data_IF_336142218526
#
_entry.id   IF_336142218526
#
_cell.length_a   1.000
_cell.length_b   1.000
_cell.length_c   1.000
_cell.angle_alpha   90.00
_cell.angle_beta   90.00
_cell.angle_gamma   90.00
#
_symmetry.space_group_name_H-M   'P 1'
#
loop_
_entity.id
_entity.type
_entity.pdbx_description
1 polymer ?
#
# COMPACT_ATOMS: atom_id res chain seq x y z
N UNK A 1 -12.36 -0.25 12.01
CA UNK A 1 -12.70 0.09 10.19
C UNK A 1 -11.63 -1.09 9.62
N UNK A 2 -11.89 -2.05 8.38
CA UNK A 2 -10.76 -2.98 7.88
C UNK A 2 -10.76 -2.37 6.63
N UNK A 3 -9.75 -2.22 6.70
CA UNK A 3 -9.07 -2.01 5.02
C UNK A 3 -8.04 -3.03 4.46
N UNK A 4 -8.89 -3.85 3.42
CA UNK A 4 -8.39 -5.10 2.44
C UNK A 4 -7.86 -6.01 3.73
N UNK A 5 -8.92 -6.42 4.20
CA UNK A 5 -8.80 -7.19 4.98
C UNK A 5 -8.07 -7.22 7.16
N UNK A 6 -7.10 -6.33 6.71
CA UNK A 6 -6.10 -5.69 7.73
C UNK A 6 -7.47 -4.72 8.55
N UNK A 7 -7.59 -5.01 9.85
CA UNK A 7 -7.66 -3.99 10.74
C UNK A 7 -6.80 -3.05 11.29
N UNK A 8 -7.95 -1.60 11.03
CA UNK A 8 -6.99 -0.43 11.24
C UNK A 8 -6.71 -0.03 12.51
N UNK A 9 -5.72 0.11 12.99
CA UNK A 9 -5.46 0.97 14.50
C UNK A 9 -5.51 2.67 13.97
N UNK A 10 -6.19 3.33 14.71
CA UNK A 10 -6.76 4.59 14.35
C UNK A 10 -5.36 5.30 14.91
N UNK A 11 -4.94 6.83 13.87
CA UNK A 11 -3.92 7.08 14.98
C UNK A 11 -4.18 8.20 15.89
N UNK A 12 -4.22 8.29 17.07
CA UNK A 12 -4.24 8.89 18.29
C UNK A 12 -2.92 9.63 18.46
N UNK A 13 -3.47 10.99 19.09
CA UNK A 13 -2.20 11.80 19.75
C UNK A 13 -3.36 12.65 20.97
N UNK A 14 -1.87 12.89 21.69
CA UNK A 14 -3.23 13.54 22.79
C UNK A 14 -2.99 15.12 22.41
N UNK A 15 -1.94 15.89 21.68
CA UNK A 15 -1.87 17.13 21.05
C UNK A 15 -1.74 16.93 19.53
N UNK A 16 -2.31 18.29 19.05
CA UNK A 16 -1.99 18.68 17.71
C UNK A 16 -0.75 18.09 17.17
N UNK A 17 -0.63 17.77 16.18
CA UNK A 17 -0.04 17.10 14.79
C UNK A 17 0.42 17.69 13.65
N UNK A 18 1.45 18.28 13.62
CA UNK A 18 1.87 19.12 12.10
C UNK A 18 2.44 17.59 11.05
N UNK A 19 2.19 17.49 10.28
CA UNK A 19 2.90 16.37 9.23
C UNK A 19 3.55 17.63 8.51
N UNK A 20 5.28 17.69 8.57
CA UNK A 20 5.76 18.35 7.35
C UNK A 20 7.11 17.58 7.38
N UNK A 21 6.92 17.10 5.86
CA UNK A 21 6.54 16.75 4.40
C UNK A 21 5.01 16.27 5.29
N UNK A 22 3.57 16.15 4.34
CA UNK A 22 2.38 15.72 4.65
C UNK A 22 2.33 14.25 4.68
N UNK A 23 2.10 13.35 5.59
CA UNK A 23 1.81 12.11 5.57
C UNK A 23 0.81 11.15 4.57
N UNK A 24 1.28 10.70 4.42
CA UNK A 24 -0.17 9.33 3.08
C UNK A 24 -0.17 8.32 4.63
N UNK A 25 -1.90 8.21 4.46
CA UNK A 25 -2.71 7.95 5.79
C UNK A 25 -3.81 7.45 5.15
N UNK A 26 -4.56 6.73 5.53
CA UNK A 26 -6.04 6.24 5.67
C UNK A 26 -6.61 7.26 6.22
N UNK A 27 -8.13 7.49 5.48
CA UNK A 27 -8.84 8.38 6.51
C UNK A 27 -10.43 7.95 5.85
N UNK A 28 -11.23 8.42 7.13
CA UNK A 28 -12.91 8.06 6.55
C UNK A 28 -13.94 8.40 7.61
N UNK A 29 -15.24 8.95 7.34
CA UNK A 29 -16.16 9.20 7.82
C UNK A 29 -16.86 8.08 8.59
N UNK A 30 -18.16 8.87 9.23
CA UNK A 30 -18.79 7.49 9.67
C UNK A 30 -19.79 6.54 8.85
N UNK A 31 -20.39 7.10 7.56
CA UNK A 31 -21.01 6.24 6.81
C UNK A 31 -19.80 6.09 5.28
N UNK A 32 -18.69 6.16 5.52
CA UNK A 32 -17.61 5.15 4.58
C UNK A 32 -17.83 3.82 4.47
N UNK A 33 -18.15 3.45 3.88
CA UNK A 33 -17.88 1.46 3.70
C UNK A 33 -16.62 1.55 3.71
N UNK A 34 -15.47 1.79 3.03
CA UNK A 34 -13.57 1.87 2.96
C UNK A 34 -13.21 3.07 3.11
N UNK A 35 -11.92 3.28 3.49
CA UNK A 35 -11.16 4.80 4.26
C UNK A 35 -10.28 4.93 2.45
N UNK A 36 -10.00 5.90 2.78
CA UNK A 36 -9.31 6.59 1.53
C UNK A 36 -7.97 6.76 1.57
N UNK A 37 -6.99 6.98 0.92
CA UNK A 37 -5.79 6.91 0.96
C UNK A 37 -5.22 8.36 0.49
N UNK A 38 -5.27 9.50 1.40
CA UNK A 38 -4.92 10.60 1.45
C UNK A 38 -3.75 11.28 1.89
N UNK A 39 -2.98 12.76 1.57
CA UNK A 39 -1.59 13.13 2.26
C UNK A 39 -2.65 13.91 3.29
N UNK A 40 -2.24 13.62 4.60
CA UNK A 40 -2.04 14.32 6.07
C UNK A 40 -1.63 15.31 6.34
N UNK A 41 -2.13 16.52 6.41
CA UNK A 41 -1.08 18.00 6.79
C UNK A 41 -0.96 17.93 8.12
N UNK A 42 -2.44 17.72 8.91
CA UNK A 42 -2.18 17.63 10.51
C UNK A 42 -3.65 16.89 11.12
N UNK A 43 -3.43 16.65 12.47
CA UNK A 43 -4.37 15.97 13.23
C UNK A 43 -4.11 16.78 14.71
N UNK A 44 -5.61 16.60 14.21
CA UNK A 44 -5.76 17.37 15.60
C UNK A 44 -7.56 17.04 16.29
N UNK A 45 -6.65 16.20 18.19
CA UNK A 45 -7.40 14.98 18.69
C UNK A 45 -9.05 15.46 19.25
N UNK A 46 -8.92 16.86 19.57
CA UNK A 46 -9.88 17.57 20.01
C UNK A 46 -10.91 18.14 19.26
N UNK A 47 -11.03 17.35 17.70
CA UNK A 47 -12.48 17.76 16.80
C UNK A 47 -13.24 16.92 16.78
N UNK A 48 -14.15 17.16 15.94
CA UNK A 48 -14.99 16.32 15.35
C UNK A 48 -14.45 15.50 14.29
N UNK A 49 -14.10 16.33 13.37
CA UNK A 49 -12.82 15.95 12.57
C UNK A 49 -11.83 16.24 12.96
N UNK A 50 -10.80 15.31 12.76
CA UNK A 50 -9.13 15.33 13.38
C UNK A 50 -8.48 15.47 12.43
N UNK A 51 -8.37 14.55 11.21
CA UNK A 51 -7.71 14.74 10.29
C UNK A 51 -7.70 15.06 9.28
N UNK A 52 -7.07 16.71 9.07
CA UNK A 52 -6.64 17.30 7.64
C UNK A 52 -5.70 17.15 6.87
N UNK A 53 -6.48 17.32 5.89
CA UNK A 53 -6.13 17.18 4.38
C UNK A 53 -6.21 18.24 3.18
N UNK A 54 -6.02 19.01 2.19
CA UNK A 54 -6.02 20.55 2.03
C UNK A 54 -6.40 21.15 1.72
N UNK A 55 -7.59 20.40 1.39
CA UNK A 55 -8.97 21.03 0.72
C UNK A 55 -10.30 20.43 1.59
N UNK A 56 -10.03 19.44 2.65
CA UNK A 56 -11.54 18.32 3.17
C UNK A 56 -10.34 17.95 4.66
N UNK A 57 -11.84 17.84 5.72
CA UNK A 57 -11.17 16.83 7.04
C UNK A 57 -12.23 15.82 6.87
N UNK A 58 -11.42 15.18 7.81
CA UNK A 58 -11.80 13.43 7.89
C UNK A 58 -11.95 13.30 9.61
N UNK A 59 -12.73 12.48 10.14
CA UNK A 59 -13.50 12.10 11.67
C UNK A 59 -12.00 11.51 12.17
N UNK A 60 -11.94 10.58 11.58
CA UNK A 60 -10.92 9.13 11.44
C UNK A 60 -9.33 9.28 10.49
N UNK A 61 -8.45 8.83 11.05
CA UNK A 61 -7.36 8.52 10.50
C UNK A 61 -6.34 7.37 10.86
N UNK A 62 -5.98 6.21 9.91
CA UNK A 62 -5.19 5.48 10.59
C UNK A 62 -3.60 5.55 9.24
N UNK A 63 -2.71 5.33 10.28
CA UNK A 63 -1.56 5.17 9.44
C UNK A 63 -1.73 3.59 8.60
N UNK A 64 -0.96 4.01 7.25
CA UNK A 64 -1.36 2.92 6.17
C UNK A 64 -0.19 1.46 6.63
N UNK A 65 -0.38 0.12 7.05
CA UNK A 65 0.04 -0.87 7.80
C UNK A 65 1.43 -0.98 7.09
N UNK A 66 2.79 -0.98 7.12
CA UNK A 66 4.01 -1.21 6.56
C UNK A 66 3.59 -2.28 5.72
N UNK A 67 3.24 -3.67 6.01
CA UNK A 67 3.00 -4.84 5.44
C UNK A 67 2.20 -4.70 3.87
N UNK A 68 1.27 -3.16 3.72
CA UNK A 68 0.76 -3.65 2.73
C UNK A 68 1.76 -2.68 1.53
N UNK A 69 2.62 -1.27 2.47
CA UNK A 69 3.60 -0.99 1.54
C UNK A 69 5.08 -1.67 1.20
N UNK A 70 4.64 -2.89 1.82
CA UNK A 70 6.16 -3.75 1.55
C UNK A 70 5.96 -4.14 0.29
N UNK A 71 6.96 -4.04 -0.50
CA UNK A 71 7.44 -5.32 -1.97
C UNK A 71 7.67 -6.18 -1.51
N UNK A 72 6.52 -7.07 -2.24
CA UNK A 72 7.09 -8.63 -2.37
C UNK A 72 8.26 -8.64 -2.60
N UNK A 73 8.91 -10.07 -1.46
CA UNK A 73 9.76 -10.83 -1.96
C UNK A 73 10.06 -11.55 -3.24
N UNK A 74 10.95 -12.24 -3.07
CA UNK A 74 11.48 -12.69 -4.82
C UNK A 74 10.67 -13.91 -4.49
N UNK A 75 10.64 -14.90 -3.60
CA UNK A 75 9.13 -15.81 -3.57
C UNK A 75 7.75 -15.69 -3.51
N UNK A 76 7.89 -14.54 -2.81
CA UNK A 76 6.32 -14.17 -3.02
C UNK A 76 5.57 -13.43 -4.74
N UNK A 77 6.78 -13.18 -5.31
CA UNK A 77 6.24 -12.73 -6.22
C UNK A 77 6.81 -13.51 -7.66
N UNK A 78 7.55 -14.60 -7.71
CA UNK A 78 7.75 -16.26 -8.31
C UNK A 78 6.81 -16.83 -8.09
N UNK A 79 5.88 -17.34 -6.79
CA UNK A 79 4.90 -17.69 -6.53
C UNK A 79 3.42 -16.99 -6.74
N UNK A 80 3.18 -15.63 -7.11
CA UNK A 80 2.26 -15.07 -7.53
C UNK A 80 2.17 -15.58 -9.34
N UNK A 81 3.60 -15.34 -9.91
CA UNK A 81 3.63 -15.58 -11.15
C UNK A 81 2.98 -16.72 -11.84
N UNK A 82 3.43 -17.78 -10.73
CA UNK A 82 3.42 -19.43 -11.27
C UNK A 82 1.96 -19.71 -11.00
N UNK A 83 1.35 -19.47 -10.45
CA UNK A 83 -0.34 -19.22 -10.12
C UNK A 83 -0.98 -18.51 -11.24
N UNK A 84 -0.14 -17.89 -12.34
CA UNK A 84 -0.77 -17.26 -13.36
C UNK A 84 -1.19 -15.92 -13.51
N UNK A 85 -1.28 -15.16 -12.57
CA UNK A 85 -1.85 -14.27 -11.88
C UNK A 85 -1.28 -12.83 -12.47
N UNK A 86 -0.24 -13.06 -13.34
CA UNK A 86 -0.08 -11.54 -14.50
C UNK A 86 1.50 -11.77 -14.97
N UNK A 87 1.96 -10.79 -15.06
CA UNK A 87 3.19 -10.98 -15.93
C UNK A 87 4.24 -9.59 -15.30
N UNK A 88 5.36 -9.63 -15.11
CA UNK A 88 6.73 -8.54 -14.61
C UNK A 88 7.37 -8.09 -15.81
N UNK A 89 7.84 -7.09 -15.56
CA UNK A 89 8.67 -6.43 -16.52
C UNK A 89 9.79 -5.76 -15.51
N UNK A 90 11.47 -5.90 -16.15
CA UNK A 90 12.27 -5.22 -15.41
C UNK A 90 12.90 -4.18 -16.70
N UNK A 91 13.46 -2.88 -16.30
CA UNK A 91 14.42 -2.33 -17.30
C UNK A 91 14.43 -2.95 -18.18
N UNK A 92 14.09 -2.08 -19.22
CA UNK A 92 14.43 -2.41 -20.66
C UNK A 92 13.20 -3.14 -21.33
N UNK A 93 11.65 -3.08 -21.11
CA UNK A 93 10.71 -3.55 -21.52
C UNK A 93 10.61 -5.34 -22.06
N UNK A 94 11.45 -5.74 -21.69
CA UNK A 94 11.10 -6.99 -21.28
C UNK A 94 10.14 -7.62 -20.75
N UNK A 95 8.84 -8.53 -20.99
CA UNK A 95 8.00 -9.31 -20.22
C UNK A 95 8.26 -10.13 -20.35
N UNK A 96 8.00 -10.78 -18.55
CA UNK A 96 8.14 -12.39 -18.34
C UNK A 96 6.97 -12.62 -17.68
N UNK A 97 6.16 -14.20 -17.44
CA UNK A 97 5.97 -14.49 -17.23
C UNK A 97 5.78 -15.70 -15.87
N UNK A 98 7.56 -15.38 -15.20
CA UNK A 98 8.19 -16.51 -14.75
C UNK A 98 9.31 -15.84 -14.27
N UNK A 99 9.47 -15.53 -12.28
CA UNK A 99 10.75 -14.66 -11.95
C UNK A 99 11.54 -16.04 -11.35
N UNK A 100 12.90 -15.28 -12.22
CA UNK A 100 13.89 -16.26 -11.63
C UNK A 100 15.14 -15.69 -10.26
N UNK A 101 15.33 -15.92 -9.31
CA UNK A 101 16.55 -15.62 -8.52
C UNK A 101 17.17 -16.36 -7.69
N UNK A 102 18.81 -15.73 -7.12
CA UNK A 102 19.77 -16.59 -7.14
C UNK A 102 19.31 -17.40 -5.17
N UNK A 103 20.12 -18.39 -4.82
CA UNK A 103 20.15 -18.73 -3.80
C UNK A 103 20.26 -18.17 -2.81
N UNK A 104 19.58 -17.67 -2.19
CA UNK A 104 19.62 -16.69 -0.88
C UNK A 104 19.38 -15.41 -0.79
N UNK A 105 18.04 -15.42 -1.99
CA UNK A 105 18.00 -14.22 -2.31
C UNK A 105 16.42 -14.34 -2.26
N UNK A 106 15.79 -15.41 -1.75
CA UNK A 106 14.34 -15.63 -1.63
C UNK A 106 13.44 -15.27 -0.66
N UNK A 107 14.09 -14.33 0.42
CA UNK A 107 13.16 -13.81 1.16
C UNK A 107 13.82 -12.33 1.55
N UNK A 108 14.51 -11.78 0.34
CA UNK A 108 14.78 -10.22 0.02
C UNK A 108 13.89 -9.51 -0.80
N UNK A 109 13.14 -9.04 -0.38
CA UNK A 109 12.48 -7.28 -1.23
C UNK A 109 13.06 -7.79 -3.00
N UNK A 110 11.65 -7.65 -3.56
CA UNK A 110 11.42 -7.64 -5.11
C UNK A 110 12.57 -6.14 -5.16
N UNK A 111 13.89 -6.11 -6.35
CA UNK A 111 14.56 -4.78 -6.72
C UNK A 111 13.21 -3.84 -7.05
N UNK A 112 13.40 -2.61 -6.65
CA UNK A 112 12.57 -1.27 -7.47
C UNK A 112 12.91 -1.20 -9.09
N UNK A 113 13.22 -1.74 -9.40
CA UNK A 113 13.57 -2.16 -11.29
C UNK A 113 11.89 -2.92 -11.17
N UNK A 114 11.75 -3.60 -11.06
CA UNK A 114 10.53 -4.95 -11.04
C UNK A 114 9.44 -3.55 -10.94
N UNK A 115 8.51 -4.01 -11.94
CA UNK A 115 7.11 -3.75 -11.87
C UNK A 115 5.96 -5.02 -12.91
N UNK A 116 5.05 -4.94 -12.22
CA UNK A 116 4.29 -5.81 -12.27
C UNK A 116 2.96 -5.40 -12.74
N UNK A 117 2.34 -6.75 -13.44
CA UNK A 117 0.75 -6.10 -13.94
C UNK A 117 -0.02 -7.36 -14.04
N UNK A 118 -1.18 -7.13 -13.11
CA UNK A 118 -2.37 -8.32 -13.27
C UNK A 118 -2.87 -8.70 -15.28
N UNK A 119 -3.58 -9.70 -15.25
CA UNK A 119 -4.07 -9.59 -16.82
C UNK A 119 -5.20 -8.77 -17.18
N UNK A 120 -5.12 -7.99 -18.26
CA UNK A 120 -5.97 -7.28 -18.79
C UNK A 120 -5.88 -5.72 -17.57
N UNK A 121 -4.93 -5.50 -17.05
CA UNK A 121 -4.28 -4.23 -16.28
C UNK A 121 -3.36 -3.31 -17.67
N UNK A 122 -3.57 -2.44 -17.83
CA UNK A 122 -2.89 -1.67 -18.75
C UNK A 122 -2.02 -1.15 -18.30
N UNK A 123 -1.57 -1.10 -16.52
CA UNK A 123 -0.95 -0.06 -15.92
C UNK A 123 0.44 -1.56 -15.81
N UNK A 124 1.69 0.04 -15.37
CA UNK A 124 2.44 -0.90 -14.60
C UNK A 124 2.73 -0.53 -13.06
N UNK A 125 2.58 -1.60 -11.74
CA UNK A 125 2.69 -1.38 -10.52
C UNK A 125 3.91 -1.99 -10.05
N UNK A 126 4.10 -1.19 -8.95
CA UNK A 126 4.91 -1.82 -7.90
C UNK A 126 4.39 -3.27 -7.20
N UNK A 127 4.95 -4.08 -7.35
CA UNK A 127 5.23 -5.68 -6.73
C UNK A 127 4.99 -5.31 -5.27
N UNK A 128 4.00 -4.63 -4.52
CA UNK A 128 3.48 -4.63 -3.21
C UNK A 128 2.22 -5.69 -3.10
N UNK A 129 2.67 -6.58 -1.37
CA UNK A 129 1.37 -7.59 -1.37
C UNK A 129 0.18 -6.73 -1.73
N UNK A 130 -0.46 -5.89 -1.23
CA UNK A 130 -1.44 -5.22 -1.57
C UNK A 130 -1.84 -5.32 -2.99
N UNK A 131 -1.13 -5.13 -4.28
CA UNK A 131 -1.37 -5.22 -5.11
C UNK A 131 -1.31 -6.43 -6.24
N UNK A 132 -0.49 -7.36 -5.53
CA UNK A 132 -0.79 -8.92 -5.79
C UNK A 132 -1.34 -9.96 -4.82
N UNK A 133 -2.22 -9.33 -3.92
CA UNK A 133 -2.97 -9.60 -3.23
C UNK A 133 -2.66 -10.70 -2.15
N UNK A 134 -1.41 -10.44 -1.84
CA UNK A 134 -0.73 -11.10 -0.85
C UNK A 134 -0.57 -10.88 0.57
N UNK A 135 -1.67 -10.17 0.93
CA UNK A 135 -2.37 -9.89 2.56
C UNK A 135 -2.83 -10.63 3.11
N UNK A 136 -2.14 -11.32 4.33
CA UNK A 136 -2.75 -12.56 4.78
C UNK A 136 -4.17 -12.19 5.77
#
# INVERSE_FOLDING_TARGET
MKYKGIELKEFESEKPVLFDPPRKMLVWDYDDETPTEVDVIAFIPNRYHKAIEQMSVYIHCAEIPEVMCRRATNRELAKWLVLGNGQYQVSGGRIWTEHHYDIGQDDDACSNFIKVRKWGDKEWHKPTLEYLGLED
#
